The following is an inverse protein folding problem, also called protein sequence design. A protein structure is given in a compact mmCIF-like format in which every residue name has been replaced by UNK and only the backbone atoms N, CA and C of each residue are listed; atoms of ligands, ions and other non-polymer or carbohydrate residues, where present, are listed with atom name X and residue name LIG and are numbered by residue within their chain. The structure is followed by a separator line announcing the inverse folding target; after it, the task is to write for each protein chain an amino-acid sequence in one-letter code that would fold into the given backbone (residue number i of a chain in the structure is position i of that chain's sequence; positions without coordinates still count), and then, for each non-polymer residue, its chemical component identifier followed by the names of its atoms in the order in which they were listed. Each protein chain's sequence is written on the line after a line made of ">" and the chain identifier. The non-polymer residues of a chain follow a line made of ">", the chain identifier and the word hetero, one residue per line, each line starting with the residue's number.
data_IF_106015284132
#
_entry.id   IF_106015284132
#
_cell.length_a   1.000
_cell.length_b   1.000
_cell.length_c   1.000
_cell.angle_alpha   90.00
_cell.angle_beta   90.00
_cell.angle_gamma   90.00
#
_symmetry.space_group_name_H-M   'P 1'
#
loop_
_entity.id
_entity.type
_entity.pdbx_description
1 polymer ?
#
# COMPACT_ATOMS: atom_id res chain seq x y z
N UNK A 1 -27.77 13.18 28.97
CA UNK A 1 -26.18 12.76 29.25
C UNK A 1 -25.97 12.20 27.61
N UNK A 2 -25.85 12.95 26.70
CA UNK A 2 -25.71 13.09 25.03
C UNK A 2 -24.62 12.10 24.98
N UNK A 3 -24.63 10.87 24.46
CA UNK A 3 -23.13 10.03 23.52
C UNK A 3 -22.38 11.04 22.81
N UNK A 4 -21.09 11.10 23.13
CA UNK A 4 -20.06 11.45 22.95
C UNK A 4 -20.00 10.36 21.91
N UNK A 5 -20.27 10.48 20.95
CA UNK A 5 -19.83 10.01 19.25
C UNK A 5 -18.22 10.33 18.89
N UNK A 6 -17.65 9.10 19.39
CA UNK A 6 -16.11 9.45 19.02
C UNK A 6 -15.94 10.03 17.18
N UNK A 7 -15.42 10.89 17.21
CA UNK A 7 -15.50 11.51 15.87
C UNK A 7 -14.02 10.74 15.23
N UNK A 8 -14.52 9.92 14.47
CA UNK A 8 -13.85 9.35 14.07
C UNK A 8 -13.05 9.93 12.75
N UNK A 9 -11.94 10.62 12.68
CA UNK A 9 -11.42 11.12 11.62
C UNK A 9 -10.97 10.01 10.02
N UNK A 10 -11.71 10.92 9.28
CA UNK A 10 -12.22 10.34 8.08
C UNK A 10 -10.92 10.11 7.45
N UNK A 11 -9.93 10.72 7.36
CA UNK A 11 -8.71 10.63 6.96
C UNK A 11 -8.02 10.07 7.51
N UNK A 12 -7.82 9.02 8.70
CA UNK A 12 -7.51 8.25 9.51
C UNK A 12 -7.57 6.42 8.77
N UNK A 13 -9.11 6.83 8.40
CA UNK A 13 -10.02 5.24 7.98
C UNK A 13 -9.03 5.18 6.89
N UNK A 14 -9.44 6.53 5.89
CA UNK A 14 -8.69 5.93 4.60
C UNK A 14 -7.65 5.85 4.35
N UNK A 15 -6.62 6.44 5.30
CA UNK A 15 -5.13 6.18 5.32
C UNK A 15 -4.88 4.90 5.68
N UNK A 16 -5.97 4.43 6.73
CA UNK A 16 -5.75 2.87 7.12
C UNK A 16 -6.05 2.15 6.29
N UNK A 17 -7.28 1.75 5.14
CA UNK A 17 -7.55 1.08 4.27
C UNK A 17 -7.01 1.20 3.20
N UNK A 18 -6.04 2.48 2.80
CA UNK A 18 -5.12 2.83 1.91
C UNK A 18 -3.65 1.39 2.18
N UNK A 19 -3.05 1.87 3.54
CA UNK A 19 -2.25 0.72 4.33
C UNK A 19 -2.62 -0.76 3.72
N UNK A 20 -3.38 -1.88 4.42
CA UNK A 20 -4.11 -2.57 4.12
C UNK A 20 -4.20 -2.85 2.88
N UNK A 21 -4.86 -1.72 2.06
CA UNK A 21 -5.24 -2.47 0.36
C UNK A 21 -3.45 -2.56 -0.71
N UNK A 22 -2.56 -1.75 -0.11
CA UNK A 22 -1.03 -1.52 -0.75
C UNK A 22 -0.39 -2.98 0.07
N UNK A 23 -0.58 -3.17 1.28
CA UNK A 23 0.00 -4.41 2.31
C UNK A 23 -0.25 -5.16 1.37
N UNK A 24 -1.39 -6.19 0.98
CA UNK A 24 -2.24 -7.02 0.43
C UNK A 24 -1.32 -6.97 -1.29
N UNK A 25 -1.72 -5.69 -2.13
CA UNK A 25 -0.75 -6.12 -3.19
C UNK A 25 0.37 -6.23 -3.04
N UNK A 26 1.31 -5.64 -2.21
CA UNK A 26 2.65 -6.06 -1.99
C UNK A 26 3.21 -7.48 -2.00
N UNK A 27 2.07 -8.22 -1.15
CA UNK A 27 2.42 -9.32 -0.70
C UNK A 27 1.99 -10.32 -2.35
N UNK A 28 1.18 -10.16 -3.41
CA UNK A 28 0.46 -10.32 -4.45
C UNK A 28 1.67 -10.69 -5.63
N UNK A 29 2.05 -9.37 -5.74
CA UNK A 29 3.31 -8.28 -6.41
C UNK A 29 4.46 -9.79 -5.99
N UNK A 30 4.85 -10.69 -4.46
CA UNK A 30 6.00 -11.12 -4.17
C UNK A 30 5.44 -12.48 -4.38
N UNK A 31 4.48 -12.50 -4.30
CA UNK A 31 3.84 -14.14 -4.59
C UNK A 31 4.33 -14.22 -5.69
N UNK A 32 3.57 -13.65 -7.15
CA UNK A 32 3.64 -13.94 -8.22
C UNK A 32 5.14 -14.12 -9.06
N UNK A 33 6.40 -13.74 -8.06
CA UNK A 33 8.03 -13.50 -8.51
C UNK A 33 8.05 -13.71 -9.82
N UNK A 34 9.00 -14.90 -10.35
CA UNK A 34 9.21 -14.67 -12.52
C UNK A 34 8.00 -14.73 -12.89
N UNK A 35 6.16 -15.07 -12.70
CA UNK A 35 5.22 -14.94 -13.32
C UNK A 35 4.52 -13.42 -13.31
N UNK A 36 5.78 -12.57 -12.38
CA UNK A 36 5.16 -11.26 -13.03
C UNK A 36 6.06 -10.95 -14.27
N UNK A 37 6.92 -11.41 -14.92
CA UNK A 37 7.94 -10.93 -15.64
C UNK A 37 7.21 -11.71 -17.24
N UNK A 38 6.55 -12.95 -16.72
CA UNK A 38 5.90 -13.47 -18.04
C UNK A 38 4.94 -12.47 -19.10
N UNK A 39 4.85 -12.00 -20.56
CA UNK A 39 4.05 -11.10 -21.19
C UNK A 39 4.62 -9.70 -20.66
N UNK A 40 5.45 -9.56 -20.27
CA UNK A 40 5.86 -8.32 -19.94
C UNK A 40 7.30 -7.89 -20.60
N UNK A 41 7.50 -6.40 -21.19
CA UNK A 41 9.01 -5.75 -22.11
C UNK A 41 9.33 -5.97 -20.49
N UNK A 42 10.45 -5.50 -21.08
CA UNK A 42 11.86 -5.35 -19.51
C UNK A 42 11.43 -3.85 -18.57
N UNK A 43 11.43 -2.96 -19.63
CA UNK A 43 10.96 -2.11 -19.04
C UNK A 43 9.62 -1.71 -18.31
N UNK A 44 8.46 -2.85 -18.91
CA UNK A 44 7.46 -2.65 -17.47
C UNK A 44 7.72 -3.41 -16.25
N UNK A 45 8.37 -4.60 -16.48
CA UNK A 45 8.88 -5.13 -15.26
C UNK A 45 9.72 -4.04 -14.15
N UNK A 46 10.27 -3.65 -14.94
CA UNK A 46 11.59 -2.42 -13.90
C UNK A 46 10.27 -1.10 -13.48
N UNK A 47 8.91 -0.51 -14.30
CA UNK A 47 8.22 0.07 -14.03
C UNK A 47 7.08 -0.86 -12.64
N UNK A 48 7.16 -1.52 -12.54
CA UNK A 48 6.07 -2.32 -11.82
C UNK A 48 7.28 -2.14 -10.32
N UNK A 49 8.37 -3.01 -10.63
CA UNK A 49 9.93 -2.58 -9.53
C UNK A 49 9.75 -1.04 -8.42
N UNK A 50 9.73 -0.38 -9.29
CA UNK A 50 9.99 0.84 -9.12
C UNK A 50 8.77 0.98 -8.23
N UNK A 51 7.02 0.97 -9.02
CA UNK A 51 6.49 1.13 -7.95
C UNK A 51 6.14 0.69 -6.68
N UNK A 52 6.80 -1.07 -6.53
CA UNK A 52 6.69 -1.50 -5.38
C UNK A 52 7.64 -1.07 -4.70
N UNK A 53 8.44 -0.20 -4.63
CA UNK A 53 9.46 0.39 -4.13
C UNK A 53 8.95 1.56 -3.59
N UNK A 54 8.09 2.56 -4.45
CA UNK A 54 7.36 3.85 -3.81
C UNK A 54 5.91 3.06 -2.97
N UNK A 55 5.50 2.36 -2.83
CA UNK A 55 4.39 1.66 -2.01
C UNK A 55 4.95 1.12 -0.95
N UNK A 56 5.96 0.85 -0.47
CA UNK A 56 6.59 0.41 0.42
C UNK A 56 7.36 1.94 1.05
N UNK A 57 7.67 2.17 0.92
CA UNK A 57 7.95 4.10 1.38
C UNK A 57 6.79 4.56 1.36
N UNK A 58 5.89 4.45 0.96
CA UNK A 58 4.22 5.01 1.44
C UNK A 58 4.01 4.41 2.52
N UNK A 59 4.06 3.30 2.78
CA UNK A 59 3.71 2.57 4.02
C UNK A 59 4.40 2.91 5.14
N UNK A 60 6.07 2.71 4.96
CA UNK A 60 6.99 3.56 6.33
C UNK A 60 6.53 4.99 6.57
N UNK A 61 6.18 5.93 5.26
CA UNK A 61 5.86 7.10 5.78
C UNK A 61 4.51 7.98 6.54
N UNK A 62 3.73 7.03 5.99
CA UNK A 62 2.76 6.34 6.47
C UNK A 62 2.51 6.32 8.54
N UNK A 63 3.43 4.72 8.39
CA UNK A 63 3.76 4.42 9.78
C UNK A 63 4.41 5.42 10.56
N UNK A 64 5.26 6.24 10.32
CA UNK A 64 6.26 7.11 10.52
C UNK A 64 5.38 8.39 11.39
N UNK A 65 4.21 8.95 9.99
CA UNK A 65 2.90 9.91 10.52
C UNK A 65 1.97 9.70 11.80
N UNK A 66 2.19 8.38 12.22
CA UNK A 66 1.02 7.94 13.02
C UNK A 66 1.56 7.07 14.00
N UNK A 67 3.21 7.82 14.63
CA UNK A 67 3.65 7.26 15.72
C UNK A 67 3.44 8.62 16.81
#
# INVERSE_FOLDING_TARGET
>A
MGACASDVDPLSDELKNWAEQTQHLLQRISARGDAVAHGRSPQQVMALGSCRTHMLLGLQALKAAQS
#
